data_IF_138453106826
#
_entry.id   IF_138453106826
#
_cell.length_a   1.000
_cell.length_b   1.000
_cell.length_c   1.000
_cell.angle_alpha   90.00
_cell.angle_beta   90.00
_cell.angle_gamma   90.00
#
_symmetry.space_group_name_H-M   'P 1'
#
loop_
_entity.id
_entity.type
_entity.pdbx_description
1 polymer ?
#
# COMPACT_ATOMS: atom_id res chain seq x y z
N UNK A 1 -10.47 15.60 -6.93
CA UNK A 1 -10.86 13.95 -7.09
C UNK A 1 -10.27 13.44 -6.06
N UNK A 2 -10.99 12.02 -5.54
CA UNK A 2 -10.38 11.67 -3.78
C UNK A 2 -10.27 10.22 -4.82
N UNK A 3 -8.79 9.06 -4.57
CA UNK A 3 -9.13 8.45 -4.65
C UNK A 3 -8.73 7.12 -3.40
N UNK A 4 -9.91 6.04 -3.01
CA UNK A 4 -9.49 5.49 -2.29
C UNK A 4 -8.56 4.10 -2.46
N UNK A 5 -7.88 4.26 -1.34
CA UNK A 5 -6.20 2.91 -1.57
C UNK A 5 -6.80 1.97 -1.23
N UNK A 6 -6.57 0.53 -1.53
CA UNK A 6 -6.80 -1.09 -1.07
C UNK A 6 -5.88 -1.42 -0.09
N UNK A 7 -5.82 -1.74 0.75
CA UNK A 7 -4.64 -2.49 1.65
C UNK A 7 -3.96 -3.22 0.96
N UNK A 8 -4.45 -3.94 0.15
CA UNK A 8 -3.60 -4.76 -0.87
C UNK A 8 -2.57 -4.05 -1.40
N UNK A 9 -2.75 -3.16 -1.71
CA UNK A 9 -2.08 -2.07 -3.12
C UNK A 9 -0.80 -1.73 -2.26
N UNK A 10 -0.93 -1.58 -0.66
CA UNK A 10 -0.61 -0.95 0.05
C UNK A 10 0.92 -1.62 0.73
N UNK A 11 0.30 -3.22 1.01
CA UNK A 11 1.20 -4.43 1.10
C UNK A 11 2.05 -4.75 0.12
N UNK A 12 1.53 -4.39 -1.15
CA UNK A 12 2.45 -5.14 -2.45
C UNK A 12 3.29 -3.81 -2.81
N UNK A 13 3.22 -2.90 -2.31
CA UNK A 13 4.41 -1.47 -2.35
C UNK A 13 5.44 -1.55 -0.99
N UNK A 14 5.28 -2.54 -0.37
CA UNK A 14 6.27 -2.90 0.91
C UNK A 14 7.06 -4.56 0.26
N UNK A 15 6.50 -5.09 -0.98
CA UNK A 15 7.09 -6.37 -1.05
C UNK A 15 7.65 -6.20 -2.49
N UNK A 16 9.06 -6.03 -1.98
CA UNK A 16 9.92 -5.69 -3.60
C UNK A 16 10.03 -6.94 -4.24
N UNK A 17 9.40 -8.38 -4.38
CA UNK A 17 9.26 -9.54 -5.00
C UNK A 17 8.04 -9.65 -5.79
N UNK A 18 6.85 -8.95 -5.01
CA UNK A 18 6.10 -8.80 -6.02
C UNK A 18 5.83 -8.64 -7.12
N UNK A 19 5.22 -9.57 -8.41
CA UNK A 19 5.18 -8.51 -9.71
C UNK A 19 4.79 -7.73 -10.16
N UNK A 20 3.81 -6.85 -9.19
CA UNK A 20 3.20 -5.93 -9.30
C UNK A 20 3.87 -4.44 -8.57
N UNK A 21 4.78 -4.78 -7.97
CA UNK A 21 5.77 -3.52 -7.47
C UNK A 21 5.99 -2.67 -8.22
N UNK A 22 6.43 -2.62 -9.06
CA UNK A 22 6.64 -1.92 -10.07
C UNK A 22 5.52 -0.38 -10.46
N UNK A 23 4.38 -1.22 -11.52
CA UNK A 23 2.81 -1.22 -11.25
C UNK A 23 2.25 -0.34 -10.73
N UNK A 24 2.32 -0.52 -9.55
CA UNK A 24 1.68 0.20 -8.25
C UNK A 24 2.80 1.19 -7.74
N UNK A 25 4.02 1.32 -7.85
CA UNK A 25 4.79 2.49 -7.74
C UNK A 25 4.58 3.41 -8.63
N UNK A 26 4.12 3.17 -10.26
CA UNK A 26 4.15 4.16 -11.01
C UNK A 26 2.96 4.97 -10.65
N UNK A 27 1.87 3.57 -10.59
CA UNK A 27 0.25 4.71 -10.11
C UNK A 27 0.65 5.47 -8.95
N UNK A 28 1.00 5.25 -8.30
CA UNK A 28 1.33 5.82 -6.82
C UNK A 28 1.89 7.09 -6.92
N UNK A 29 3.21 7.29 -7.90
CA UNK A 29 3.81 8.53 -8.45
C UNK A 29 3.04 9.45 -9.56
N UNK A 30 2.20 8.73 -10.27
CA UNK A 30 1.28 9.68 -11.09
C UNK A 30 0.39 10.23 -10.03
N UNK A 31 -0.47 9.74 -8.92
CA UNK A 31 -1.16 10.21 -8.06
C UNK A 31 -1.10 11.60 -7.38
N UNK A 32 0.83 11.30 -7.03
CA UNK A 32 1.46 12.08 -6.46
C UNK A 32 2.23 13.71 -7.18
N UNK A 33 2.17 13.25 -8.29
CA UNK A 33 2.15 14.33 -9.59
C UNK A 33 0.98 15.00 -9.84
N UNK A 34 -0.03 14.49 -9.82
CA UNK A 34 -1.62 15.02 -10.47
C UNK A 34 -2.19 15.59 -8.61
N UNK A 35 -1.25 15.13 -7.58
CA UNK A 35 -1.78 15.96 -6.59
C UNK A 35 -3.12 15.60 -5.67
N UNK A 36 -3.55 14.16 -6.38
CA UNK A 36 -4.91 13.34 -5.76
C UNK A 36 -4.85 13.29 -4.06
N UNK A 37 -5.77 13.16 -3.74
CA UNK A 37 -6.17 12.92 -2.72
C UNK A 37 -6.30 11.62 -2.46
N UNK A 38 -5.21 10.76 -1.80
CA UNK A 38 -5.24 9.49 -1.95
C UNK A 38 -5.94 9.05 -0.46
N UNK A 39 -7.11 8.43 -0.04
CA UNK A 39 -7.29 8.87 1.19
C UNK A 39 -7.61 6.58 1.75
N UNK A 40 -7.10 6.85 2.74
CA UNK A 40 -7.10 5.28 3.00
C UNK A 40 -7.85 5.03 4.50
N UNK A 41 -8.43 3.74 4.65
CA UNK A 41 -9.11 3.52 6.05
C UNK A 41 -8.16 2.99 6.82
N UNK A 42 -8.43 3.81 8.27
CA UNK A 42 -7.60 3.28 9.81
C UNK A 42 -7.31 2.16 9.40
N UNK A 43 -8.60 0.84 9.29
CA UNK A 43 -8.26 -0.52 9.33
C UNK A 43 -7.08 -1.02 8.44
N UNK A 44 -7.04 -0.64 7.29
CA UNK A 44 -6.60 -0.72 6.42
C UNK A 44 -4.47 -0.49 7.10
N UNK A 45 -4.14 0.61 7.11
CA UNK A 45 -3.07 1.37 7.67
C UNK A 45 -2.67 0.28 8.79
N UNK A 46 -3.61 -0.48 10.05
CA UNK A 46 -3.40 -0.99 11.23
C UNK A 46 -3.01 -2.54 10.65
N UNK A 47 -3.75 -3.11 9.21
CA UNK A 47 -3.25 -4.00 9.19
C UNK A 47 -2.43 -4.60 8.42
N UNK A 48 -1.79 -3.23 7.36
CA UNK A 48 -0.74 -2.75 6.88
C UNK A 48 0.05 -2.99 7.92
N UNK A 49 0.43 -2.24 9.10
CA UNK A 49 1.46 -2.44 9.70
C UNK A 49 1.90 -3.31 10.45
N UNK A 50 0.67 -4.12 11.09
CA UNK A 50 0.76 -5.47 11.91
C UNK A 50 1.48 -6.67 10.91
N UNK A 51 1.25 -6.65 9.52
CA UNK A 51 2.09 -7.25 8.54
C UNK A 51 3.27 -7.41 8.49
N UNK A 52 3.79 -5.78 8.41
CA UNK A 52 5.13 -5.07 8.27
C UNK A 52 6.05 -5.25 9.64
N UNK A 53 5.22 -5.21 10.59
CA UNK A 53 6.44 -5.45 11.73
C UNK A 53 6.32 -6.61 12.64
N UNK A 54 4.99 -7.13 12.39
CA UNK A 54 4.78 -8.85 13.10
C UNK A 54 6.33 -9.51 12.83
N UNK A 55 6.74 -9.80 14.14
CA UNK A 55 7.71 -11.12 14.07
C UNK A 55 6.95 -12.31 13.53
N UNK A 56 7.68 -12.84 12.69
CA UNK A 56 7.30 -14.05 12.31
C UNK A 56 7.42 -15.59 13.20
N UNK A 57 6.27 -15.45 13.82
CA UNK A 57 6.00 -16.46 15.24
C UNK A 57 5.48 -17.47 14.37
N UNK A 58 5.98 -18.66 13.99
CA UNK A 58 5.61 -19.90 13.37
C UNK A 58 4.14 -20.02 14.31
N UNK A 59 2.90 -20.41 13.87
CA UNK A 59 1.95 -20.88 14.54
C UNK A 59 2.18 -22.48 15.10
#
# INVERSE_FOLDING_TARGET
>A
MAALFDTCLLLHTLERRSPEFVMIRKALRRSIETQERLIKCIQSIAECWNVATCPWEPL
#
